data_IF_189661064578
#
_entry.id   IF_189661064578
#
_cell.length_a   1.000
_cell.length_b   1.000
_cell.length_c   1.000
_cell.angle_alpha   90.00
_cell.angle_beta   90.00
_cell.angle_gamma   90.00
#
_symmetry.space_group_name_H-M   'P 1'
#
loop_
_entity.id
_entity.type
_entity.pdbx_description
1 polymer ?
#
# COMPACT_ATOMS: atom_id res chain seq x y z
N UNK A 1 -6.40 -1.53 7.22
CA UNK A 1 -7.22 -2.37 6.72
C UNK A 1 -6.13 -3.24 5.22
N UNK A 2 -6.95 -3.22 4.12
CA UNK A 2 -6.44 -4.31 3.51
C UNK A 2 -5.97 -4.15 2.44
N UNK A 3 -6.23 -3.06 2.39
CA UNK A 3 -5.99 -1.82 0.42
C UNK A 3 -4.02 -2.12 0.42
N UNK A 4 -3.29 -2.05 1.03
CA UNK A 4 -1.65 -2.32 1.34
C UNK A 4 -1.28 -2.84 2.22
N UNK A 5 -0.07 -3.73 2.28
CA UNK A 5 0.58 -4.33 3.58
C UNK A 5 1.56 -4.39 3.58
N UNK A 6 2.77 -4.34 4.30
CA UNK A 6 4.02 -4.79 4.55
C UNK A 6 4.83 -5.28 2.68
N UNK A 7 5.30 -5.04 1.93
CA UNK A 7 5.69 -5.46 0.77
C UNK A 7 4.68 -6.18 0.03
N UNK A 8 3.56 -5.88 0.00
CA UNK A 8 1.98 -6.60 -0.51
C UNK A 8 1.08 -5.19 -1.09
N UNK A 9 0.15 -6.01 -1.48
CA UNK A 9 -1.10 -5.47 -1.87
C UNK A 9 -2.05 -6.28 -1.16
N UNK A 10 -3.32 -5.25 -0.93
CA UNK A 10 -4.79 -6.51 -1.01
C UNK A 10 -4.88 -7.08 -2.24
N UNK A 11 -5.69 -8.12 -2.40
CA UNK A 11 -6.69 -8.85 -3.71
C UNK A 11 -7.56 -7.77 -4.24
N UNK A 12 -7.51 -7.73 -5.97
CA UNK A 12 -8.99 -7.42 -6.50
C UNK A 12 -8.68 -7.60 -8.06
N UNK A 13 -9.68 -9.06 -7.43
CA UNK A 13 -9.61 -9.34 -9.06
C UNK A 13 -10.35 -9.17 -9.99
N UNK A 14 -11.32 -8.20 -9.63
CA UNK A 14 -12.26 -7.68 -11.11
C UNK A 14 -11.79 -6.12 -11.07
N UNK A 15 -10.99 -5.78 -9.88
CA UNK A 15 -10.83 -4.26 -10.20
C UNK A 15 -9.16 -3.77 -9.72
N UNK A 16 -8.16 -4.70 -10.17
CA UNK A 16 -7.00 -4.48 -9.43
C UNK A 16 -6.00 -3.03 -9.92
N UNK A 17 -6.53 -2.82 -11.62
CA UNK A 17 -6.37 -1.55 -11.73
C UNK A 17 -6.50 -0.32 -10.89
N UNK A 18 -7.90 -0.15 -10.99
CA UNK A 18 -8.36 0.80 -9.96
C UNK A 18 -8.10 0.13 -8.01
N UNK A 19 -8.09 -0.58 -7.93
CA UNK A 19 -7.27 -0.71 -6.45
C UNK A 19 -5.78 0.08 -6.43
N UNK A 20 -4.68 -0.59 -7.62
CA UNK A 20 -3.58 -0.06 -7.62
C UNK A 20 -3.90 1.70 -7.58
N UNK A 21 -4.69 2.07 -8.64
CA UNK A 21 -4.69 3.08 -8.66
C UNK A 21 -4.76 4.19 -7.44
N UNK A 22 -6.07 3.67 -6.21
CA UNK A 22 -6.48 4.25 -5.44
C UNK A 22 -4.90 4.17 -4.85
N UNK A 23 -4.45 2.88 -4.37
CA UNK A 23 -2.89 3.28 -3.32
C UNK A 23 -1.87 4.14 -3.75
N UNK A 24 -1.85 3.94 -4.79
CA UNK A 24 -0.35 5.36 -5.56
C UNK A 24 -1.47 6.55 -5.35
N UNK A 25 -2.71 6.91 -5.53
CA UNK A 25 -2.88 8.12 -5.69
C UNK A 25 -3.78 8.59 -4.25
N UNK A 26 -3.99 7.90 -2.80
CA UNK A 26 -4.44 8.29 -1.68
C UNK A 26 -3.74 8.01 -0.98
N UNK A 27 -2.99 6.59 -0.72
CA UNK A 27 -1.80 6.38 0.38
C UNK A 27 -0.58 6.64 -0.22
N UNK A 28 0.23 6.01 -0.88
CA UNK A 28 1.16 6.21 -1.33
C UNK A 28 1.98 8.05 -1.60
N UNK A 29 0.72 8.42 -1.56
CA UNK A 29 1.08 10.35 -1.63
C UNK A 29 0.83 11.00 -0.64
N UNK A 30 0.55 10.28 0.25
CA UNK A 30 1.09 10.62 1.88
C UNK A 30 3.00 11.47 2.54
N UNK A 31 2.79 11.82 3.43
CA UNK A 31 4.45 11.75 3.57
C UNK A 31 5.06 10.69 3.99
N UNK A 32 6.21 10.93 3.52
CA UNK A 32 7.08 9.71 3.69
C UNK A 32 7.46 8.68 4.65
N UNK A 33 7.27 9.76 6.14
CA UNK A 33 7.49 9.36 7.52
C UNK A 33 5.65 8.62 8.14
N UNK A 34 5.10 8.76 6.83
CA UNK A 34 3.50 8.06 7.29
C UNK A 34 3.55 6.74 7.61
N UNK A 35 3.20 6.74 8.75
CA UNK A 35 3.35 5.23 9.63
C UNK A 35 1.61 4.20 9.12
N UNK A 36 2.05 3.15 8.35
CA UNK A 36 0.57 2.24 7.87
C UNK A 36 0.70 1.14 8.59
N UNK A 37 -0.55 1.30 9.29
CA UNK A 37 -1.13 0.16 9.90
C UNK A 37 -2.19 -0.99 8.79
N UNK A 38 -1.58 -1.48 8.19
CA UNK A 38 -2.34 -2.73 7.61
C UNK A 38 -2.96 -3.54 8.58
N UNK A 39 -3.99 -4.23 8.04
CA UNK A 39 -5.12 -5.00 8.81
C UNK A 39 -4.10 -6.20 8.92
N UNK A 40 -3.15 -6.83 8.47
CA UNK A 40 -2.47 -7.67 8.56
C UNK A 40 -1.05 -7.77 8.67
N UNK A 41 0.10 -8.51 9.24
CA UNK A 41 1.44 -8.14 9.06
C UNK A 41 2.01 -7.15 9.83
N UNK A 42 3.30 -6.49 10.04
CA UNK A 42 3.92 -5.68 10.64
C UNK A 42 3.37 -4.38 9.69
N UNK A 43 3.76 -3.35 10.41
CA UNK A 43 3.77 -1.51 10.62
C UNK A 43 4.61 -1.27 9.50
N UNK A 44 4.74 -0.65 8.83
CA UNK A 44 5.57 -0.48 7.80
C UNK A 44 5.20 1.89 7.88
N UNK A 45 6.36 1.90 6.87
CA UNK A 45 5.89 3.52 6.39
C UNK A 45 5.79 3.72 4.69
N UNK A 46 5.22 4.62 4.19
CA UNK A 46 5.08 5.14 2.86
C UNK A 46 6.98 5.26 2.18
N UNK A 47 7.87 5.73 2.87
CA UNK A 47 8.61 5.37 2.02
C UNK A 47 9.44 4.56 2.01
N UNK A 48 8.93 3.17 2.95
CA UNK A 48 9.33 1.60 2.83
C UNK A 48 8.91 0.93 1.58
N UNK A 49 7.38 1.34 1.62
CA UNK A 49 6.42 0.58 0.45
C UNK A 49 7.12 1.23 -0.92
N UNK A 50 7.18 2.82 -0.98
CA UNK A 50 7.85 3.24 -2.27
C UNK A 50 9.10 1.98 -3.47
N UNK A 51 9.88 2.23 -1.91
CA UNK A 51 10.96 1.41 -2.04
C UNK A 51 11.11 -0.05 -2.55
N UNK A 52 10.05 -0.98 -1.87
CA UNK A 52 10.05 -2.38 -1.37
C UNK A 52 9.18 -3.07 -1.80
N UNK A 53 7.68 -2.17 -1.86
CA UNK A 53 6.89 -3.00 -2.66
C UNK A 53 6.64 -3.16 -4.16
N UNK A 54 6.69 -4.91 -4.67
CA UNK A 54 6.51 -5.22 -5.80
C UNK A 54 5.56 -5.00 -6.56
N UNK A 55 4.39 -4.28 -5.80
CA UNK A 55 3.29 -3.78 -6.74
C UNK A 55 2.73 -2.13 -7.11
N UNK A 56 4.10 -1.14 -6.15
CA UNK A 56 3.82 -0.04 -7.00
C UNK A 56 4.83 0.45 -7.44
#
# INVERSE_FOLDING_TARGET
GDAIFAGSMGGAPSHYQLAREKVQSEILSLSAETILCPGHGPVTTVAEQLTVNPFF
#
